data_IF_977447374563
#
_entry.id   IF_977447374563
#
_cell.length_a   1.000
_cell.length_b   1.000
_cell.length_c   1.000
_cell.angle_alpha   90.00
_cell.angle_beta   90.00
_cell.angle_gamma   90.00
#
_symmetry.space_group_name_H-M   'P 1'
#
loop_
_entity.id
_entity.type
_entity.pdbx_description
1 polymer ?
#
# COMPACT_ATOMS: atom_id res chain seq x y z
N UNK A 1 -5.83 20.36 15.05
CA UNK A 1 -6.06 19.33 15.05
C UNK A 1 -4.70 18.53 14.80
N UNK A 2 -4.19 17.88 16.02
CA UNK A 2 -2.83 17.86 15.71
C UNK A 2 -2.69 15.94 15.60
N UNK A 3 -2.17 15.68 14.58
CA UNK A 3 -1.80 14.51 14.36
C UNK A 3 -0.36 14.34 14.06
N UNK A 4 0.30 13.43 15.30
CA UNK A 4 1.77 12.72 15.18
C UNK A 4 1.96 12.00 14.90
N UNK A 5 2.77 11.51 13.92
CA UNK A 5 3.56 9.86 13.49
C UNK A 5 4.77 10.09 14.24
N UNK A 6 4.94 8.88 15.12
CA UNK A 6 6.62 8.51 15.88
C UNK A 6 6.93 7.08 15.46
N UNK A 7 7.84 6.38 15.60
CA UNK A 7 8.59 5.35 15.80
C UNK A 7 8.53 4.51 16.96
N UNK A 8 7.36 3.45 17.16
CA UNK A 8 7.10 2.55 17.91
C UNK A 8 8.19 1.62 18.84
N UNK A 9 9.42 1.77 18.34
CA UNK A 9 10.08 0.91 19.10
C UNK A 9 10.33 1.12 20.80
N UNK A 10 9.88 2.65 21.03
CA UNK A 10 10.44 2.93 22.57
C UNK A 10 8.90 2.74 22.73
N UNK A 11 7.91 2.12 22.61
CA UNK A 11 6.54 2.44 22.59
C UNK A 11 5.60 0.84 22.25
N UNK A 12 6.27 0.05 22.77
CA UNK A 12 5.88 -1.55 23.10
C UNK A 12 4.48 -2.10 23.80
N UNK A 13 4.34 -0.99 24.67
CA UNK A 13 2.79 -1.45 25.33
C UNK A 13 1.67 -0.76 24.65
N UNK A 14 1.93 -0.09 23.64
CA UNK A 14 1.12 0.70 23.30
C UNK A 14 0.62 0.07 22.00
N UNK A 15 2.03 -0.26 21.07
CA UNK A 15 2.51 -1.21 20.08
C UNK A 15 0.88 -2.45 20.07
N UNK A 16 1.47 -2.72 20.91
CA UNK A 16 0.76 -4.03 21.84
C UNK A 16 -0.59 -4.17 21.65
N UNK A 17 -0.90 -3.19 22.43
CA UNK A 17 -2.41 -2.91 22.74
C UNK A 17 -3.48 -2.67 21.53
N UNK A 18 -2.90 -2.33 20.08
CA UNK A 18 -2.79 -1.48 18.82
C UNK A 18 -3.30 -2.95 18.01
N UNK A 19 -1.88 -3.85 18.47
CA UNK A 19 -1.63 -5.48 17.54
C UNK A 19 -2.84 -6.40 17.90
N UNK A 20 -3.52 -5.70 19.69
CA UNK A 20 -4.22 -7.27 20.19
C UNK A 20 -5.59 -6.33 19.85
N UNK A 21 -6.01 -5.22 19.55
CA UNK A 21 -7.06 -4.96 19.59
C UNK A 21 -7.51 -5.20 17.55
N UNK A 22 -6.42 -5.25 16.80
CA UNK A 22 -6.31 -5.43 15.52
C UNK A 22 -6.78 -6.94 15.23
N UNK A 23 -6.00 -7.52 15.89
CA UNK A 23 -6.68 -9.08 15.79
C UNK A 23 -7.70 -9.69 16.26
N UNK A 24 -8.43 -8.84 17.41
CA UNK A 24 -9.50 -9.17 17.68
C UNK A 24 -10.49 -8.65 16.90
N UNK A 25 -10.71 -7.54 16.21
CA UNK A 25 -11.32 -6.99 15.27
C UNK A 25 -11.07 -8.23 14.15
N UNK A 26 -10.47 -8.70 13.80
CA UNK A 26 -10.39 -9.56 12.60
C UNK A 26 -10.74 -11.39 12.29
N UNK A 27 -10.54 -11.47 14.17
CA UNK A 27 -11.53 -13.00 14.55
C UNK A 27 -12.65 -12.36 14.78
N UNK A 28 -13.11 -11.51 15.12
CA UNK A 28 -14.55 -11.12 15.49
C UNK A 28 -15.25 -11.03 13.83
N UNK A 29 -14.68 -10.80 12.83
CA UNK A 29 -15.37 -10.74 11.79
C UNK A 29 -15.22 -11.94 11.00
N UNK A 30 -13.98 -12.66 11.13
CA UNK A 30 -14.00 -14.06 10.43
C UNK A 30 -13.30 -14.85 11.73
N UNK A 31 -14.08 -15.83 12.17
CA UNK A 31 -13.49 -16.88 13.39
C UNK A 31 -12.43 -17.92 12.80
N UNK A 32 -12.58 -18.03 11.26
CA UNK A 32 -11.54 -18.76 10.26
C UNK A 32 -10.05 -18.15 10.21
N UNK A 33 -10.24 -16.85 10.86
CA UNK A 33 -8.84 -16.19 10.97
C UNK A 33 -8.12 -16.91 12.36
N UNK A 34 -8.81 -17.46 13.43
CA UNK A 34 -7.76 -17.56 14.57
C UNK A 34 -6.79 -18.44 14.15
N UNK A 35 -7.13 -19.82 13.05
CA UNK A 35 -5.93 -20.48 12.95
C UNK A 35 -5.05 -19.83 11.95
N UNK A 36 -5.06 -18.44 10.98
CA UNK A 36 -4.01 -17.59 10.37
C UNK A 36 -3.34 -17.29 11.23
N UNK A 37 -3.87 -16.61 12.29
CA UNK A 37 -3.03 -15.59 13.04
C UNK A 37 -1.86 -17.07 14.15
N UNK A 38 -2.18 -18.17 14.76
CA UNK A 38 -1.73 -19.10 15.00
C UNK A 38 -0.58 -19.75 13.50
N UNK A 39 -1.00 -19.34 12.46
CA UNK A 39 0.86 -20.29 11.69
C UNK A 39 1.09 -18.99 11.58
N UNK A 40 0.76 -17.90 12.03
CA UNK A 40 1.83 -16.59 11.38
C UNK A 40 2.57 -16.50 12.86
N UNK A 41 2.66 -17.13 13.88
CA UNK A 41 3.28 -17.13 15.13
C UNK A 41 3.37 -15.50 15.47
N UNK A 42 2.12 -15.48 15.75
CA UNK A 42 1.85 -14.14 16.24
C UNK A 42 2.19 -13.62 17.64
N UNK A 43 2.46 -14.25 18.52
CA UNK A 43 2.98 -14.15 19.74
C UNK A 43 4.35 -13.88 19.99
N UNK A 44 4.98 -14.45 19.15
CA UNK A 44 6.77 -14.46 19.01
C UNK A 44 6.79 -13.23 17.81
N UNK A 45 5.92 -12.46 16.98
CA UNK A 45 6.13 -11.31 16.54
C UNK A 45 6.26 -10.36 16.94
N UNK A 46 5.39 -10.43 18.51
CA UNK A 46 5.03 -9.07 19.17
C UNK A 46 6.44 -8.91 20.17
N UNK A 47 6.93 -10.18 20.66
CA UNK A 47 8.21 -10.22 20.98
C UNK A 47 9.49 -9.69 20.49
N UNK A 48 9.57 -9.37 19.17
CA UNK A 48 10.23 -9.17 18.16
C UNK A 48 10.62 -8.31 17.21
N UNK A 49 9.84 -7.23 17.71
CA UNK A 49 9.31 -6.14 16.90
C UNK A 49 10.49 -5.62 15.70
N UNK A 50 11.42 -5.10 16.71
CA UNK A 50 12.70 -4.84 15.89
C UNK A 50 12.75 -5.88 14.87
N UNK A 51 13.28 -7.00 15.00
CA UNK A 51 13.85 -7.76 13.95
C UNK A 51 12.90 -8.11 12.73
N UNK A 52 11.52 -7.85 12.89
CA UNK A 52 10.74 -7.41 11.59
C UNK A 52 10.56 -6.22 10.88
N UNK A 53 10.24 -5.39 12.02
CA UNK A 53 10.29 -3.89 11.19
C UNK A 53 11.53 -2.94 11.64
N UNK A 54 12.72 -3.42 12.11
CA UNK A 54 13.21 -2.31 12.74
C UNK A 54 14.06 -2.21 11.65
N UNK A 55 15.29 -0.47 12.31
CA UNK A 55 15.45 -0.20 11.16
C UNK A 55 17.39 -0.94 10.98
N UNK A 56 18.01 -0.56 9.58
CA UNK A 56 17.60 0.34 8.90
C UNK A 56 16.56 0.18 7.85
N UNK A 57 16.07 -1.45 7.55
CA UNK A 57 15.27 -1.84 6.69
C UNK A 57 13.82 -1.50 6.83
N UNK A 58 13.12 -1.87 7.94
CA UNK A 58 11.93 -1.52 8.20
C UNK A 58 11.22 -0.45 8.61
N UNK A 59 10.24 -0.12 9.44
CA UNK A 59 9.81 0.65 10.28
C UNK A 59 8.39 0.03 10.84
N UNK A 60 8.68 0.68 11.70
CA UNK A 60 6.75 0.53 12.89
C UNK A 60 6.60 2.14 13.35
N UNK A 61 5.17 2.38 12.96
CA UNK A 61 5.14 3.59 13.38
C UNK A 61 3.46 3.70 14.23
N UNK A 62 3.68 4.44 15.35
CA UNK A 62 2.17 4.86 15.97
C UNK A 62 1.85 5.96 15.28
N UNK A 63 0.90 6.26 15.32
CA UNK A 63 -0.72 7.42 15.21
C UNK A 63 -0.66 8.08 16.13
N UNK A 64 -0.71 9.15 16.86
CA UNK A 64 -1.46 9.76 17.89
C UNK A 64 -2.25 11.37 17.59
N UNK A 65 -3.78 11.48 17.47
CA UNK A 65 -4.31 11.92 17.81
C UNK A 65 -4.52 12.80 18.79
N UNK A 66 -4.26 14.24 18.50
CA UNK A 66 -4.44 15.36 20.14
C UNK A 66 -4.23 14.57 21.22
N UNK A 67 -3.00 13.64 20.98
CA UNK A 67 -2.00 12.92 22.23
C UNK A 67 -2.72 11.34 22.13
N UNK A 68 -4.00 11.31 22.18
CA UNK A 68 -4.09 9.64 22.63
C UNK A 68 -4.12 8.64 21.08
N UNK A 69 -3.45 7.67 21.41
CA UNK A 69 -2.95 6.72 20.28
C UNK A 69 -4.20 6.38 19.54
N UNK A 70 -4.11 6.31 18.47
CA UNK A 70 -5.18 6.22 17.16
C UNK A 70 -4.91 4.90 16.34
N UNK A 71 -3.87 4.87 15.95
CA UNK A 71 -3.06 3.88 15.15
C UNK A 71 -1.91 3.50 14.64
N UNK A 72 -1.52 2.46 13.84
CA UNK A 72 -0.42 2.17 13.74
C UNK A 72 0.13 1.58 12.14
N UNK A 73 1.04 0.98 11.56
CA UNK A 73 1.60 0.58 10.24
C UNK A 73 2.79 -0.21 10.25
N UNK A 74 3.36 -1.21 9.77
CA UNK A 74 4.25 -1.56 9.66
C UNK A 74 4.79 -1.48 8.43
N UNK A 75 6.34 -1.50 7.77
CA UNK A 75 6.95 -1.88 6.50
C UNK A 75 7.74 -2.65 7.10
N UNK A 76 7.63 -4.11 6.43
CA UNK A 76 8.74 -5.69 6.71
C UNK A 76 9.50 -5.63 5.13
N UNK A 77 10.95 -5.56 5.26
CA UNK A 77 11.36 -6.20 4.91
C UNK A 77 11.30 -7.46 4.02
N UNK A 78 11.20 -7.63 2.87
CA UNK A 78 10.92 -9.46 2.03
C UNK A 78 12.42 -9.29 1.16
N UNK A 79 13.04 -8.72 0.88
CA UNK A 79 14.35 -8.65 0.01
C UNK A 79 15.17 -7.56 -0.61
N UNK A 80 15.57 -7.03 -1.57
CA UNK A 80 16.69 -6.37 -1.84
C UNK A 80 15.50 -5.19 -2.58
N UNK A 81 14.55 -5.53 -2.98
CA UNK A 81 13.85 -4.57 -3.97
C UNK A 81 12.26 -4.65 -3.06
N UNK A 82 11.67 -5.25 -2.26
CA UNK A 82 10.79 -5.88 -2.09
C UNK A 82 10.87 -5.45 -0.81
N UNK A 83 9.73 -5.16 -0.48
CA UNK A 83 9.16 -4.57 1.25
C UNK A 83 7.22 -4.91 1.15
N UNK A 84 6.84 -5.33 2.39
CA UNK A 84 5.19 -5.51 3.17
C UNK A 84 4.77 -4.52 3.91
N UNK A 85 3.78 -3.82 3.55
CA UNK A 85 3.61 -3.00 4.23
C UNK A 85 1.83 -4.06 4.84
N UNK A 86 2.35 -3.94 6.27
CA UNK A 86 1.20 -4.96 7.41
C UNK A 86 0.84 -3.83 8.62
N UNK A 87 -0.21 -4.46 9.62
CA UNK A 87 -0.43 -4.09 10.61
C UNK A 87 -1.26 -2.77 10.38
N UNK A 88 -1.40 -2.39 8.74
CA UNK A 88 -2.62 -0.94 9.38
C UNK A 88 -3.89 -0.99 10.13
N UNK A 89 -3.97 -0.30 11.08
CA UNK A 89 -4.98 -0.28 11.68
C UNK A 89 -5.21 1.05 12.18
N UNK A 90 -6.61 1.39 12.21
CA UNK A 90 -6.65 2.86 12.86
C UNK A 90 -8.21 2.74 13.79
N UNK A 91 -7.95 2.94 15.40
CA UNK A 91 -8.85 2.52 16.03
C UNK A 91 -10.40 3.09 15.35
N UNK A 92 -11.61 2.53 15.81
CA UNK A 92 -12.77 3.19 15.61
C UNK A 92 -12.83 4.35 15.58
N UNK A 93 -12.98 4.93 16.70
CA UNK A 93 -13.17 6.42 17.13
C UNK A 93 -12.59 7.76 16.35
N UNK A 94 -11.32 6.77 15.61
CA UNK A 94 -10.47 7.95 15.14
C UNK A 94 -10.58 7.92 13.67
N UNK A 95 -11.41 7.09 12.83
CA UNK A 95 -11.33 6.60 11.55
C UNK A 95 -11.99 8.24 11.04
N UNK A 96 -11.82 8.16 9.46
CA UNK A 96 -12.46 9.49 9.47
C UNK A 96 -11.63 10.38 9.28
N UNK A 97 -10.78 10.66 9.95
CA UNK A 97 -9.61 11.61 10.32
C UNK A 97 -8.30 11.79 9.40
N UNK A 98 -8.39 11.19 8.47
CA UNK A 98 -7.20 10.62 7.52
C UNK A 98 -5.99 10.42 7.90
N UNK A 99 -5.69 9.70 9.21
CA UNK A 99 -4.76 9.63 9.67
C UNK A 99 -4.53 8.01 9.18
N UNK A 100 -5.01 7.38 8.53
CA UNK A 100 -4.64 6.00 7.64
C UNK A 100 -3.98 6.23 6.68
N UNK A 101 -4.47 7.64 6.39
CA UNK A 101 -3.69 8.06 4.60
C UNK A 101 -2.24 8.50 5.00
N UNK A 102 -2.61 9.18 6.34
CA UNK A 102 -1.22 9.56 6.31
C UNK A 102 -0.21 8.64 6.79
N UNK A 103 -0.38 7.23 7.76
CA UNK A 103 0.07 6.30 7.97
C UNK A 103 0.85 5.21 6.25
N UNK A 104 -0.14 5.59 5.80
CA UNK A 104 0.14 4.97 4.35
C UNK A 104 1.66 6.00 3.62
N UNK A 105 1.16 7.16 3.65
CA UNK A 105 2.34 8.10 2.90
C UNK A 105 3.54 7.86 3.54
N UNK A 106 3.46 7.96 4.85
CA UNK A 106 5.42 7.91 5.42
C UNK A 106 5.38 7.09 5.27
N UNK A 107 5.05 5.55 5.50
CA UNK A 107 5.84 4.37 4.92
C UNK A 107 6.21 3.74 3.61
N UNK A 108 5.23 5.04 2.58
CA UNK A 108 5.50 5.02 0.87
C UNK A 108 6.77 5.55 0.89
N UNK A 109 6.96 6.51 1.45
CA UNK A 109 8.01 7.44 1.55
C UNK A 109 9.36 6.86 2.01
N UNK A 110 9.01 6.25 3.47
CA UNK A 110 10.26 6.07 4.05
C UNK A 110 10.48 4.50 3.68
N UNK A 111 9.64 3.78 2.32
CA UNK A 111 9.63 2.53 1.51
C UNK A 111 10.88 3.45 0.15
N UNK A 112 10.53 4.56 -0.45
CA UNK A 112 11.62 5.03 -1.28
C UNK A 112 13.11 5.25 -1.20
N UNK A 113 13.18 5.93 0.10
CA UNK A 113 14.39 6.60 1.12
C UNK A 113 14.95 5.13 1.37
N UNK A 114 14.66 4.11 1.87
CA UNK A 114 15.53 2.78 2.04
C UNK A 114 15.34 2.42 0.94
N UNK A 115 15.01 2.55 -0.70
CA UNK A 115 15.36 2.28 -1.85
C UNK A 115 14.46 0.99 -2.41
N UNK A 116 13.06 0.49 -2.07
CA UNK A 116 12.58 -0.45 -2.43
C UNK A 116 12.08 -0.18 -3.28
N UNK A 117 12.05 -1.12 -4.55
CA UNK A 117 11.18 -0.49 -5.41
C UNK A 117 10.06 -1.05 -5.86
N UNK A 118 8.98 -2.02 -5.00
CA UNK A 118 7.95 -2.64 -4.78
C UNK A 118 7.64 -2.49 -3.15
N UNK A 119 5.80 -2.12 -3.05
CA UNK A 119 5.41 -2.67 -1.91
C UNK A 119 4.58 -3.61 -2.19
N UNK A 120 3.99 -4.64 -1.59
CA UNK A 120 3.26 -5.43 -1.81
C UNK A 120 2.40 -5.44 -0.25
N UNK A 121 1.09 -6.16 -0.18
CA UNK A 121 0.40 -5.91 0.95
C UNK A 121 -0.58 -7.20 0.60
N UNK A 122 -0.96 -7.89 1.78
CA UNK A 122 -2.28 -8.62 2.03
C UNK A 122 -3.24 -8.32 2.25
N UNK A 123 -4.37 -8.18 1.98
CA UNK A 123 -5.73 -7.94 2.83
C UNK A 123 -6.83 -8.56 2.00
N UNK A 124 -7.80 -8.67 3.28
CA UNK A 124 -9.44 -9.66 3.52
C UNK A 124 -10.36 -9.03 2.81
N UNK A 125 -11.44 -9.44 2.09
CA UNK A 125 -12.19 -8.98 1.43
C UNK A 125 -13.14 -7.83 1.83
N UNK A 126 -13.45 -8.46 3.77
CA UNK A 126 -14.66 -7.52 3.94
C UNK A 126 -13.50 -6.06 4.55
N UNK A 127 -12.02 -5.89 4.20
CA UNK A 127 -11.92 -4.52 4.85
C UNK A 127 -11.98 -3.35 3.58
N UNK A 128 -12.85 -3.32 3.39
CA UNK A 128 -13.40 -2.74 1.86
C UNK A 128 -12.96 -1.13 1.91
N UNK A 129 -12.79 -0.53 3.30
CA UNK A 129 -12.15 1.18 3.20
C UNK A 129 -10.90 1.21 3.16
N UNK A 130 -10.21 -0.08 3.62
CA UNK A 130 -8.51 -0.90 3.58
C UNK A 130 -8.24 -0.92 2.28
N UNK A 131 -8.89 -1.60 0.81
CA UNK A 131 -9.13 -1.74 -0.18
C UNK A 131 -9.19 -0.43 -0.94
N UNK A 132 -10.09 0.10 -0.45
CA UNK A 132 -10.48 1.77 -1.53
C UNK A 132 -9.71 2.82 -1.02
N UNK A 133 -8.71 2.76 0.24
CA UNK A 133 -7.71 3.55 0.63
C UNK A 133 -6.05 2.93 -0.48
N UNK A 134 -6.48 2.00 -0.47
CA UNK A 134 -4.80 1.09 -0.99
C UNK A 134 -5.22 1.54 -2.90
N UNK A 135 -6.41 1.30 -2.98
CA UNK A 135 -6.88 1.74 -4.93
C UNK A 135 -6.19 3.52 -4.93
N UNK A 136 -6.41 4.35 -4.17
CA UNK A 136 -5.96 5.44 -4.08
C UNK A 136 -4.71 5.76 -4.33
N UNK A 137 -3.83 4.65 -3.35
CA UNK A 137 -2.29 5.04 -3.33
C UNK A 137 -1.94 4.57 -4.47
N UNK A 138 -2.41 3.88 -5.48
CA UNK A 138 -2.08 2.93 -6.44
C UNK A 138 -1.86 1.60 -6.64
N UNK A 139 -2.01 0.76 -5.47
CA UNK A 139 -2.00 -0.42 -5.08
C UNK A 139 -2.68 -1.32 -6.69
N UNK A 140 -2.57 -1.93 -7.00
CA UNK A 140 -3.13 -2.93 -7.71
C UNK A 140 -2.72 -4.46 -7.48
N UNK A 141 -4.19 -5.45 -8.11
CA UNK A 141 -4.28 -6.39 -7.19
C UNK A 141 -3.40 -7.39 -7.95
N UNK A 142 -2.94 -8.19 -7.51
CA UNK A 142 -1.42 -9.42 -8.04
C UNK A 142 -2.06 -10.83 -7.77
N UNK A 143 -1.58 -11.73 -8.05
CA UNK A 143 -1.68 -12.96 -7.89
C UNK A 143 -1.20 -13.59 -6.70
N UNK A 144 -1.81 -14.34 -5.58
CA UNK A 144 -0.90 -14.58 -4.29
C UNK A 144 0.36 -14.87 -4.61
N UNK A 145 1.27 -13.77 -3.61
CA UNK A 145 2.75 -14.02 -3.52
C UNK A 145 3.46 -14.96 -2.50
N UNK A 146 2.27 -14.92 -1.66
CA UNK A 146 2.62 -16.19 0.01
C UNK A 146 1.86 -17.02 -0.46
N UNK A 147 2.00 -18.21 0.38
CA UNK A 147 1.51 -19.36 0.98
C UNK A 147 0.44 -19.26 2.27
N UNK A 148 -0.60 -18.27 1.62
CA UNK A 148 -1.72 -17.71 2.81
C UNK A 148 -2.54 -18.92 2.56
N UNK A 149 -2.85 -19.92 3.86
CA UNK A 149 -3.84 -20.37 4.17
C UNK A 149 -5.31 -19.86 3.54
N UNK A 150 -5.42 -18.82 3.24
CA UNK A 150 -7.09 -18.00 2.78
C UNK A 150 -7.08 -18.00 1.66
N UNK A 151 -8.01 -19.30 0.93
CA UNK A 151 -7.91 -18.86 0.09
C UNK A 151 -8.76 -17.69 -0.98
N UNK A 152 -9.11 -16.82 0.11
CA UNK A 152 -9.81 -15.43 -0.20
C UNK A 152 -9.06 -14.27 0.14
N UNK A 153 -7.43 -14.62 0.43
CA UNK A 153 -6.92 -13.46 0.63
C UNK A 153 -6.78 -12.65 -1.16
N UNK A 154 -6.93 -11.06 -1.19
CA UNK A 154 -6.52 -10.48 -2.48
C UNK A 154 -4.90 -9.73 -1.96
N UNK A 155 -4.09 -10.43 -2.62
CA UNK A 155 -2.76 -9.96 -3.15
C UNK A 155 -2.51 -8.77 -3.77
N UNK A 156 -1.87 -7.61 -2.82
CA UNK A 156 -2.09 -6.34 -3.57
C UNK A 156 0.03 -5.71 -4.26
N UNK A 157 -0.22 -5.21 -4.70
CA UNK A 157 1.17 -4.54 -5.28
C UNK A 157 1.71 -2.77 -5.84
N UNK A 158 2.09 -1.91 -5.12
CA UNK A 158 2.48 -0.95 -5.50
C UNK A 158 3.87 -0.87 -6.27
N UNK A 159 3.89 -0.09 -7.59
CA UNK A 159 5.34 0.30 -7.40
C UNK A 159 5.65 1.60 -6.47
N UNK A 160 6.82 1.65 -5.84
CA UNK A 160 7.28 2.55 -4.99
C UNK A 160 8.53 3.30 -5.72
N UNK A 161 9.14 3.06 -6.07
CA UNK A 161 10.07 3.94 -6.98
C UNK A 161 10.29 3.64 -8.54
N UNK A 162 9.97 4.61 -8.96
CA UNK A 162 10.99 4.77 -10.32
C UNK A 162 12.22 5.21 -10.27
N UNK A 163 13.01 4.08 -10.68
CA UNK A 163 14.79 4.74 -10.51
C UNK A 163 14.60 4.96 -12.05
N UNK A 164 14.29 6.16 -12.42
CA UNK A 164 14.53 7.01 -13.72
C UNK A 164 13.98 5.58 -14.93
N UNK A 165 12.69 6.31 -15.36
CA UNK A 165 12.46 5.35 -16.64
C UNK A 165 11.47 5.96 -17.08
N UNK A 166 11.97 7.09 -18.19
CA UNK A 166 10.71 7.99 -18.66
C UNK A 166 10.19 7.37 -20.26
N UNK A 167 9.75 6.06 -19.59
CA UNK A 167 9.57 5.06 -21.24
C UNK A 167 8.45 4.30 -19.94
N UNK A 168 8.40 4.50 -19.00
CA UNK A 168 6.61 3.54 -18.93
C UNK A 168 5.81 4.54 -18.90
N UNK A 169 5.78 5.66 -19.77
CA UNK A 169 4.04 5.84 -20.45
C UNK A 169 4.56 6.03 -21.81
N UNK A 170 5.25 5.28 -22.19
CA UNK A 170 5.18 4.64 -23.53
C UNK A 170 4.23 3.71 -24.03
N UNK A 171 3.57 3.59 -24.86
CA UNK A 171 2.03 3.08 -25.25
C UNK A 171 2.81 1.34 -25.94
N UNK A 172 4.06 1.08 -25.46
CA UNK A 172 4.38 -0.32 -25.44
C UNK A 172 4.43 -0.89 -24.17
N UNK A 173 4.47 -1.01 -23.30
CA UNK A 173 4.81 -1.07 -21.59
C UNK A 173 3.47 -2.31 -21.06
N UNK A 174 3.95 -3.24 -20.65
CA UNK A 174 3.03 -4.47 -20.58
C UNK A 174 1.94 -3.77 -19.49
N UNK A 175 2.40 -2.76 -19.04
CA UNK A 175 1.72 -1.88 -17.70
C UNK A 175 0.30 -1.14 -18.05
N UNK A 176 0.22 -0.88 -19.53
CA UNK A 176 -0.82 -0.12 -20.13
C UNK A 176 -1.70 -0.71 -20.42
N UNK A 177 -1.97 -1.90 -20.48
CA UNK A 177 -2.72 -3.03 -21.16
C UNK A 177 -3.86 -3.64 -19.70
N UNK A 178 -3.18 -3.32 -18.66
CA UNK A 178 -4.00 -3.45 -17.35
C UNK A 178 -4.64 -2.16 -16.90
N UNK A 179 -4.58 -0.96 -17.64
CA UNK A 179 -5.27 0.10 -16.67
C UNK A 179 -6.95 0.35 -17.62
N UNK A 180 -7.74 -0.16 -16.17
CA UNK A 180 -8.82 0.55 -16.81
C UNK A 180 -9.66 1.99 -17.28
N UNK A 181 -9.85 2.30 -18.60
CA UNK A 181 -10.26 3.16 -19.34
C UNK A 181 -10.83 4.60 -18.20
N UNK A 182 -11.27 4.03 -17.24
CA UNK A 182 -11.85 5.21 -16.25
C UNK A 182 -10.40 5.99 -15.71
N UNK A 183 -9.30 5.27 -15.60
CA UNK A 183 -8.61 5.61 -14.80
C UNK A 183 -7.39 6.73 -15.60
N UNK A 184 -7.65 5.95 -16.58
CA UNK A 184 -6.56 6.95 -18.01
C UNK A 184 -7.30 8.29 -17.97
N UNK A 185 -8.62 8.52 -17.62
CA UNK A 185 -9.57 9.72 -17.93
C UNK A 185 -9.08 10.81 -16.78
N UNK A 186 -9.07 10.27 -15.49
CA UNK A 186 -8.38 10.83 -14.60
C UNK A 186 -6.60 11.20 -14.47
N UNK A 187 -6.07 10.30 -14.32
CA UNK A 187 -4.32 10.70 -14.68
C UNK A 187 -4.58 11.89 -16.27
N UNK A 188 -4.81 11.57 -17.00
CA UNK A 188 -4.69 12.63 -18.31
C UNK A 188 -4.98 14.36 -18.09
N UNK A 189 -6.62 14.38 -16.83
CA UNK A 189 -7.01 15.30 -17.01
C UNK A 189 -6.06 16.41 -15.07
N UNK A 190 -5.53 15.35 -14.86
CA UNK A 190 -4.62 15.99 -13.67
C UNK A 190 -3.09 16.65 -14.67
N UNK A 191 -2.61 15.37 -15.28
CA UNK A 191 -1.35 15.88 -16.01
C UNK A 191 -1.94 16.88 -17.12
N UNK A 192 -3.11 17.86 -17.88
CA UNK A 192 -3.26 18.35 -18.44
C UNK A 192 -2.99 19.59 -17.66
N UNK A 193 -3.60 19.62 -16.55
CA UNK A 193 -2.99 20.87 -15.80
C UNK A 193 -1.91 21.61 -15.14
N UNK A 194 -1.05 20.26 -15.10
CA UNK A 194 0.38 20.63 -14.69
C UNK A 194 1.24 21.06 -15.93
N UNK A 195 0.87 20.64 -17.11
CA UNK A 195 1.34 21.18 -18.78
C UNK A 195 0.98 22.70 -18.62
N UNK A 196 0.01 23.04 -18.95
CA UNK A 196 -0.75 24.21 -18.69
C UNK A 196 0.13 25.35 -17.73
N UNK A 197 0.32 24.68 -16.65
CA UNK A 197 1.09 25.75 -15.66
C UNK A 197 2.70 25.37 -15.96
N UNK A 198 2.93 25.12 -16.60
CA UNK A 198 4.86 25.14 -17.78
C UNK A 198 5.32 24.48 -16.71
N UNK A 199 4.95 23.67 -15.85
CA UNK A 199 6.10 22.97 -14.75
C UNK A 199 7.09 21.78 -15.35
N UNK A 200 6.37 21.26 -16.52
CA UNK A 200 7.26 20.27 -17.47
C UNK A 200 7.19 20.70 -18.67
N UNK A 201 8.48 20.74 -19.15
CA UNK A 201 8.43 21.24 -21.03
C UNK A 201 7.50 20.34 -22.18
N UNK A 202 7.26 20.59 -22.44
CA UNK A 202 6.12 19.92 -23.49
C UNK A 202 6.88 19.43 -24.24
N UNK A 203 6.93 17.96 -24.27
CA UNK A 203 7.23 17.05 -25.34
C UNK A 203 6.28 16.10 -25.75
N UNK A 204 5.67 16.20 -26.66
CA UNK A 204 4.88 15.24 -27.02
C UNK A 204 4.43 15.60 -28.58
N UNK A 205 4.89 14.93 -29.21
CA UNK A 205 4.95 14.89 -31.21
C UNK A 205 3.91 13.54 -30.69
N UNK A 206 2.52 13.18 -30.90
CA UNK A 206 1.78 12.73 -30.66
C UNK A 206 1.70 11.52 -31.98
N UNK A 207 1.16 10.17 -31.76
CA UNK A 207 1.51 9.36 -32.81
C UNK A 207 -0.13 9.51 -33.95
N UNK A 208 1.10 9.25 -34.93
CA UNK A 208 0.29 9.57 -36.66
C UNK A 208 -0.99 8.38 -36.20
N UNK A 209 -2.42 8.41 -36.94
CA UNK A 209 -2.81 7.86 -36.76
C UNK A 209 -2.47 6.59 -38.44
N UNK A 210 -2.27 5.16 -37.59
CA UNK A 210 -2.56 4.21 -38.73
C UNK A 210 -4.07 3.56 -38.93
N UNK A 211 -4.39 3.99 -40.23
CA UNK A 211 -5.68 3.21 -40.52
C UNK A 211 -5.46 2.16 -41.04
N UNK A 212 -6.40 0.91 -40.92
CA UNK A 212 -6.39 -0.72 -41.29
C UNK A 212 -6.10 -1.58 -40.46
N UNK A 213 -7.04 -2.24 -40.54
CA UNK A 213 -8.71 -2.32 -41.42
C UNK A 213 -8.99 -4.22 -40.86
N UNK A 214 -10.21 -4.24 -40.95
CA UNK A 214 -10.93 -5.63 -40.26
C UNK A 214 -11.02 -6.56 -41.80
N UNK A 215 -10.14 -7.86 -42.10
CA UNK A 215 -11.03 -8.74 -42.46
C UNK A 215 -10.73 -10.00 -41.79
N UNK A 216 -11.34 -11.03 -41.69
CA UNK A 216 -12.19 -11.39 -42.01
C UNK A 216 -12.28 -13.01 -42.11
N UNK A 217 -12.96 -13.70 -41.17
CA UNK A 217 -13.75 -15.12 -41.71
C UNK A 217 -12.64 -16.09 -41.64
N UNK A 218 -12.23 -16.86 -40.25
CA UNK A 218 -12.81 -18.03 -40.21
C UNK A 218 -12.87 -18.44 -38.94
#
# INVERSE_FOLDING_TARGET
MNIEIVLAYEHTQEINALFSEYTNMLITNDSSFQNYLDIQHYEEEINHLEEKYGMPSGRLYLAYYNGEIAGCIGLKNMDKKNCEMKRLYVRPQFRGKNIGKLLIQKIITDAKEIGYSYMLLDTLPFLEKAIHIYKQFGFYTIDCYNNSPMSTSRDKRLLVSEKNNSRLFSAESPVYSYIPVEVHDFFYKGMHQVIKRGIIPAFYNGPQACEGGYSGFL
#
